data_IF_115603211343
#
_entry.id   IF_115603211343
#
_cell.length_a   1.000
_cell.length_b   1.000
_cell.length_c   1.000
_cell.angle_alpha   90.00
_cell.angle_beta   90.00
_cell.angle_gamma   90.00
#
_symmetry.space_group_name_H-M   'P 1'
#
loop_
_entity.id
_entity.type
_entity.pdbx_description
1 polymer ?
#
# COMPACT_ATOMS: atom_id res chain seq x y z
N UNK A 1 4.24 17.44 -11.71
CA UNK A 1 3.36 16.17 -11.57
C UNK A 1 2.87 16.07 -12.67
N UNK A 2 3.00 15.39 -13.93
CA UNK A 2 1.96 14.93 -14.73
C UNK A 2 1.10 13.93 -14.51
N UNK A 3 0.13 13.65 -14.87
CA UNK A 3 -0.66 12.77 -15.26
C UNK A 3 -0.35 11.06 -15.08
N UNK A 4 1.36 11.02 -15.40
CA UNK A 4 1.80 10.05 -15.37
C UNK A 4 2.44 9.34 -14.22
N UNK A 5 2.80 10.58 -13.21
CA UNK A 5 3.40 10.78 -12.23
C UNK A 5 2.34 10.16 -11.03
N UNK A 6 0.98 10.50 -11.18
CA UNK A 6 0.18 9.99 -10.34
C UNK A 6 -0.06 8.76 -10.36
N UNK A 7 0.07 7.77 -11.42
CA UNK A 7 -0.46 6.84 -12.15
C UNK A 7 0.81 5.44 -11.12
N UNK A 8 2.08 6.50 -11.09
CA UNK A 8 3.26 5.97 -9.75
C UNK A 8 2.49 5.44 -8.36
N UNK A 9 1.73 6.21 -7.95
CA UNK A 9 1.40 6.52 -6.49
C UNK A 9 0.15 5.75 -6.07
N UNK A 10 -0.47 5.42 -6.97
CA UNK A 10 -2.15 4.60 -7.14
C UNK A 10 -1.45 3.62 -6.64
N UNK A 11 -0.32 2.77 -7.14
CA UNK A 11 -0.60 1.28 -6.86
C UNK A 11 0.14 1.04 -5.03
N UNK A 12 0.95 1.67 -4.43
CA UNK A 12 1.09 2.02 -3.09
C UNK A 12 0.09 2.79 -1.98
N UNK A 13 -0.63 3.68 -2.81
CA UNK A 13 -1.83 3.67 -2.33
C UNK A 13 -3.28 2.76 -2.10
N UNK A 14 -3.30 2.20 -2.95
CA UNK A 14 -4.17 0.91 -3.25
C UNK A 14 -3.91 -0.14 -1.90
N UNK A 15 -2.61 -0.66 -1.92
CA UNK A 15 -1.73 -1.69 -1.06
C UNK A 15 -1.65 -1.36 0.48
N UNK A 16 -2.00 0.45 0.62
CA UNK A 16 -2.12 0.71 1.72
C UNK A 16 -3.46 0.76 2.32
N UNK A 17 -4.21 1.14 1.83
CA UNK A 17 -5.67 0.83 1.84
C UNK A 17 -6.19 -0.46 1.79
N UNK A 18 -5.80 -1.50 0.75
CA UNK A 18 -6.02 -2.85 0.89
C UNK A 18 -5.70 -3.62 2.32
N UNK A 19 -4.14 -3.12 2.66
CA UNK A 19 -4.17 -2.98 3.64
C UNK A 19 -5.00 -2.95 4.86
N UNK A 20 -5.05 -1.76 5.08
CA UNK A 20 -5.56 -0.91 5.85
C UNK A 20 -7.60 -1.82 6.35
N UNK A 21 -8.12 -1.85 4.80
CA UNK A 21 -9.21 -2.37 4.55
C UNK A 21 -9.22 -3.84 5.74
N UNK A 22 -8.17 -4.94 5.32
CA UNK A 22 -8.10 -6.24 5.84
C UNK A 22 -7.71 -6.04 7.56
N UNK A 23 -7.46 -5.33 8.35
CA UNK A 23 -7.66 -5.47 9.83
C UNK A 23 -8.41 -4.85 10.29
N UNK A 24 -9.39 -3.80 9.53
CA UNK A 24 -10.72 -3.39 10.30
C UNK A 24 -11.74 -4.01 9.67
N UNK A 25 -11.54 -5.18 8.91
CA UNK A 25 -13.01 -6.15 8.15
C UNK A 25 -12.92 -6.84 9.73
N UNK A 26 -14.24 -7.13 9.79
CA UNK A 26 -14.22 -8.24 11.04
C UNK A 26 -15.31 -9.30 10.34
N UNK A 27 -15.03 -9.81 9.49
CA UNK A 27 -15.26 -11.37 8.33
C UNK A 27 -14.16 -12.66 8.84
N UNK A 28 -14.87 -13.08 9.49
CA UNK A 28 -14.82 -14.34 9.70
C UNK A 28 -13.99 -14.71 8.51
N UNK A 29 -14.16 -14.65 7.35
CA UNK A 29 -13.13 -15.51 6.20
C UNK A 29 -12.25 -14.90 5.63
N UNK A 30 -12.03 -13.43 6.82
CA UNK A 30 -10.66 -12.67 6.06
C UNK A 30 -9.72 -13.08 7.73
N UNK A 31 -9.78 -14.16 8.13
CA UNK A 31 -8.96 -13.93 9.25
C UNK A 31 -7.51 -14.40 9.00
N UNK A 32 -7.33 -15.27 8.15
CA UNK A 32 -6.13 -16.26 7.33
C UNK A 32 -5.64 -14.53 6.96
N UNK A 33 -6.18 -14.02 5.98
CA UNK A 33 -5.77 -12.16 5.64
C UNK A 33 -5.34 -10.91 6.03
N UNK A 34 -5.76 -11.38 7.43
CA UNK A 34 -5.64 -10.47 8.51
C UNK A 34 -4.20 -10.63 8.73
N UNK A 35 -3.48 -12.27 8.92
CA UNK A 35 -2.06 -12.46 9.16
C UNK A 35 -1.55 -11.22 8.22
N UNK A 36 -1.31 -11.44 7.10
CA UNK A 36 -0.57 -10.69 6.07
C UNK A 36 -1.53 -9.48 5.95
N UNK A 37 -2.03 -8.97 6.66
CA UNK A 37 -2.72 -7.15 6.49
C UNK A 37 -0.89 -6.46 6.73
N UNK A 38 -0.40 -6.75 8.00
CA UNK A 38 1.17 -5.83 8.05
C UNK A 38 1.80 -6.20 6.65
N UNK A 39 1.76 -7.14 6.13
CA UNK A 39 2.73 -7.45 4.82
C UNK A 39 2.25 -6.38 3.81
N UNK A 40 0.79 -6.90 3.43
CA UNK A 40 0.50 -5.67 2.76
C UNK A 40 0.63 -4.34 2.97
N UNK A 41 0.16 -3.59 4.26
CA UNK A 41 0.65 -2.51 4.56
C UNK A 41 2.04 -2.36 4.53
N UNK A 42 3.10 -3.00 4.77
CA UNK A 42 4.67 -2.92 4.80
C UNK A 42 5.05 -2.56 3.61
N UNK A 43 4.75 -3.42 2.79
CA UNK A 43 4.40 -3.47 1.12
C UNK A 43 4.06 -2.19 0.35
N UNK A 44 3.10 -1.59 0.80
CA UNK A 44 2.50 -0.67 0.28
C UNK A 44 3.69 0.50 0.72
N UNK A 45 4.00 0.95 2.39
CA UNK A 45 4.81 2.00 2.46
C UNK A 45 5.90 1.80 1.96
N UNK A 46 7.04 0.52 2.03
CA UNK A 46 7.87 0.75 1.05
C UNK A 46 7.94 1.40 0.22
N UNK A 47 7.14 0.62 -0.91
CA UNK A 47 6.91 0.82 -2.65
C UNK A 47 6.73 2.48 -2.62
N UNK A 48 5.78 3.16 -1.35
CA UNK A 48 5.53 4.89 -1.66
C UNK A 48 7.06 5.15 -1.35
N UNK A 49 7.72 4.94 -0.23
CA UNK A 49 8.83 5.50 0.46
C UNK A 49 9.85 5.38 -1.02
N UNK A 50 9.82 4.10 -1.67
CA UNK A 50 10.82 4.34 -2.85
C UNK A 50 10.43 4.97 -3.73
N UNK A 51 9.49 5.01 -4.11
CA UNK A 51 8.87 6.66 -4.95
C UNK A 51 9.00 7.52 -4.60
N UNK A 52 9.16 8.23 -3.32
CA UNK A 52 8.95 9.38 -3.01
C UNK A 52 10.47 9.44 -3.08
N UNK A 53 11.55 8.68 -2.40
CA UNK A 53 13.46 8.58 -2.66
C UNK A 53 13.63 8.85 -4.10
N UNK A 54 12.88 8.12 -4.90
CA UNK A 54 13.50 8.34 -6.50
C UNK A 54 12.85 9.66 -7.38
N UNK A 55 11.71 10.24 -6.59
CA UNK A 55 11.16 11.19 -6.81
C UNK A 55 12.29 12.91 -6.18
N UNK A 56 12.71 12.34 -5.17
CA UNK A 56 13.19 13.61 -4.38
C UNK A 56 14.82 13.57 -4.41
N UNK A 57 15.36 12.63 -4.50
CA UNK A 57 17.01 11.74 -4.60
C UNK A 57 17.24 11.69 -5.85
N UNK A 58 16.74 11.46 -6.84
CA UNK A 58 17.41 11.09 -8.08
C UNK A 58 16.48 11.85 -9.62
#
# INVERSE_FOLDING_TARGET
>A
MGINDLKDFILPVILIAAGLFIKNTKDPNFQTSKKYWKVLFILGILNLLMKLYLMFFL
#
